data_IF_592383441585
#
_entry.id   IF_592383441585
#
_cell.length_a   1.000
_cell.length_b   1.000
_cell.length_c   1.000
_cell.angle_alpha   90.00
_cell.angle_beta   90.00
_cell.angle_gamma   90.00
#
_symmetry.space_group_name_H-M   'P 1'
#
loop_
_entity.id
_entity.type
_entity.pdbx_description
1 polymer ?
#
# COMPACT_ATOMS: atom_id res chain seq x y z
N UNK A 1 24.09 11.14 32.13
CA UNK A 1 22.89 10.31 31.37
C UNK A 1 21.95 10.15 30.56
N UNK A 2 22.22 8.96 29.77
CA UNK A 2 20.98 8.82 28.65
C UNK A 2 20.23 7.93 29.27
N UNK A 3 18.59 8.61 28.79
CA UNK A 3 17.70 7.87 29.29
C UNK A 3 16.58 7.35 28.20
N UNK A 4 16.59 5.96 27.80
CA UNK A 4 15.69 5.73 26.55
C UNK A 4 14.23 5.14 27.05
N UNK A 5 13.59 5.73 26.45
CA UNK A 5 11.57 5.07 26.94
C UNK A 5 11.10 4.79 25.80
N UNK A 6 10.58 3.30 25.77
CA UNK A 6 10.28 3.24 24.43
C UNK A 6 8.47 2.30 24.96
N UNK A 7 7.62 2.37 24.21
CA UNK A 7 5.98 2.14 24.14
C UNK A 7 5.23 2.65 23.12
N UNK A 8 4.29 2.31 23.43
CA UNK A 8 2.99 3.09 22.88
C UNK A 8 3.23 4.18 22.75
N UNK A 9 2.46 4.75 21.49
CA UNK A 9 2.41 6.22 21.48
C UNK A 9 1.27 6.63 22.55
N UNK A 10 1.42 7.79 23.81
CA UNK A 10 0.47 7.94 24.46
C UNK A 10 -0.35 9.55 23.97
N UNK A 11 -0.16 10.04 22.80
CA UNK A 11 -0.95 10.51 22.36
C UNK A 11 -1.85 10.03 21.64
N UNK A 12 -3.53 10.39 21.65
CA UNK A 12 -4.30 9.77 20.87
C UNK A 12 -4.52 8.47 21.66
N UNK A 13 -3.95 7.91 22.34
CA UNK A 13 -4.01 6.50 22.55
C UNK A 13 -3.88 6.24 24.78
N UNK A 14 -5.17 5.55 24.52
CA UNK A 14 -5.50 4.65 26.19
C UNK A 14 -5.34 3.24 26.01
N UNK A 15 -5.14 2.76 27.01
CA UNK A 15 -5.42 1.40 27.36
C UNK A 15 -5.68 1.21 28.91
N UNK A 16 -6.56 0.42 28.67
CA UNK A 16 -7.69 0.11 30.58
C UNK A 16 -6.49 -1.38 30.29
N UNK A 17 -5.99 -1.51 31.51
CA UNK A 17 -5.58 -3.15 31.51
C UNK A 17 -5.82 -3.17 33.05
N UNK A 18 -6.89 -4.42 33.28
CA UNK A 18 -7.80 -4.97 33.78
C UNK A 18 -7.16 -5.51 35.18
N UNK A 19 -7.93 -5.65 36.40
CA UNK A 19 -7.14 -6.86 37.36
C UNK A 19 -6.92 -8.22 36.51
N UNK A 20 -5.66 -8.96 36.36
CA UNK A 20 -5.50 -10.08 36.16
C UNK A 20 -5.31 -9.71 34.41
N UNK A 21 -4.86 -9.27 33.92
CA UNK A 21 -5.00 -9.14 32.62
C UNK A 21 -3.40 -8.14 32.66
N UNK A 22 -2.57 -8.44 31.23
CA UNK A 22 -1.51 -7.85 31.23
C UNK A 22 -1.52 -7.34 29.27
N UNK A 23 -1.10 -6.46 28.84
CA UNK A 23 -0.33 -5.73 28.07
C UNK A 23 0.78 -6.29 27.61
N UNK A 24 1.17 -6.28 26.12
CA UNK A 24 2.31 -6.98 25.54
C UNK A 24 2.69 -5.40 24.65
N UNK A 25 4.01 -4.91 24.76
CA UNK A 25 4.22 -3.80 24.07
C UNK A 25 4.59 -4.06 22.57
N UNK A 26 4.49 -3.31 21.68
CA UNK A 26 5.32 -3.54 20.53
C UNK A 26 6.68 -4.48 20.70
N UNK A 27 7.26 -4.72 20.16
CA UNK A 27 8.53 -5.07 20.16
C UNK A 27 9.53 -3.54 20.14
N UNK A 28 10.09 -3.11 20.65
CA UNK A 28 11.80 -2.61 20.44
C UNK A 28 12.96 -2.68 19.61
N UNK A 29 13.54 -2.55 19.01
CA UNK A 29 14.62 -2.90 18.72
C UNK A 29 15.77 -1.37 18.70
N UNK A 30 16.94 -1.17 19.10
CA UNK A 30 17.61 -0.33 19.47
C UNK A 30 19.51 -0.81 18.81
N UNK A 31 20.24 -0.03 18.52
CA UNK A 31 21.58 -0.34 18.87
C UNK A 31 22.29 0.38 18.81
N UNK A 32 23.18 -0.21 19.75
CA UNK A 32 25.04 1.12 19.77
C UNK A 32 25.95 0.85 18.74
N UNK A 33 26.72 2.12 18.94
CA UNK A 33 28.14 2.15 17.65
C UNK A 33 29.00 3.05 18.35
N UNK A 34 29.95 2.97 18.35
CA UNK A 34 31.46 3.81 18.78
C UNK A 34 31.56 4.33 17.18
N UNK A 35 31.41 3.99 16.19
CA UNK A 35 31.76 4.09 14.85
C UNK A 35 30.72 4.79 14.11
N UNK A 36 30.44 5.79 15.07
CA UNK A 36 28.86 7.05 14.77
C UNK A 36 27.48 6.12 13.80
N UNK A 37 26.80 7.46 13.62
CA UNK A 37 25.68 7.21 13.24
C UNK A 37 25.29 6.26 11.62
N UNK A 38 26.21 6.15 11.19
CA UNK A 38 26.30 4.90 9.49
C UNK A 38 26.57 3.97 10.09
N UNK A 39 27.56 3.64 11.15
CA UNK A 39 27.43 2.22 10.97
C UNK A 39 26.40 1.87 12.06
N UNK A 40 25.30 2.39 13.25
CA UNK A 40 24.07 2.22 13.90
C UNK A 40 22.96 2.02 12.69
N UNK A 41 23.25 3.07 11.19
CA UNK A 41 21.95 3.00 10.50
C UNK A 41 22.59 1.14 9.90
N UNK A 42 23.36 1.08 9.57
CA UNK A 42 23.51 -0.26 8.78
C UNK A 42 23.71 -1.51 9.67
N UNK A 43 23.55 -1.27 10.88
CA UNK A 43 23.11 -2.14 11.71
C UNK A 43 21.46 -2.73 11.60
N UNK A 44 20.65 -1.16 11.44
CA UNK A 44 18.92 -1.42 11.41
C UNK A 44 18.90 -1.80 9.93
N UNK A 45 19.64 -1.73 8.80
CA UNK A 45 19.47 -2.30 7.81
C UNK A 45 19.80 -3.85 7.22
N UNK A 46 20.70 -3.94 8.11
CA UNK A 46 21.25 -5.84 8.19
C UNK A 46 20.12 -6.35 9.24
N UNK A 47 19.46 -5.90 10.06
CA UNK A 47 18.99 -6.77 11.02
C UNK A 47 17.62 -6.44 9.90
N UNK A 48 16.70 -5.64 9.49
CA UNK A 48 15.65 -5.34 8.33
C UNK A 48 15.90 -6.66 7.46
N UNK A 49 17.09 -6.68 7.27
CA UNK A 49 17.30 -8.25 5.18
C UNK A 49 17.04 -9.06 5.78
N UNK A 50 17.64 -9.22 7.12
CA UNK A 50 18.05 -10.66 8.15
C UNK A 50 16.57 -11.41 8.46
N UNK A 51 15.64 -10.43 9.38
CA UNK A 51 15.03 -10.89 10.22
C UNK A 51 13.37 -10.30 9.96
N UNK A 52 13.49 -8.71 9.21
CA UNK A 52 12.17 -8.44 9.29
C UNK A 52 11.55 -8.08 8.02
N UNK A 53 12.18 -8.04 6.78
CA UNK A 53 11.68 -7.64 5.47
C UNK A 53 11.68 -9.44 4.78
N UNK A 54 10.22 -9.97 4.25
CA UNK A 54 10.14 -11.03 3.41
C UNK A 54 11.19 -10.82 2.37
N UNK A 55 11.88 -11.81 1.83
CA UNK A 55 13.08 -11.85 1.32
C UNK A 55 14.24 -11.08 1.12
N UNK A 56 14.27 -10.52 2.35
CA UNK A 56 15.17 -9.46 2.38
C UNK A 56 16.53 -9.14 1.84
N UNK A 57 17.07 -10.68 1.57
CA UNK A 57 18.00 -10.35 0.62
C UNK A 57 18.30 -11.02 -0.79
N UNK A 58 16.65 -10.56 -1.30
CA UNK A 58 16.38 -10.94 -3.03
C UNK A 58 16.97 -9.99 -3.46
N UNK A 59 16.86 -9.90 -5.02
CA UNK A 59 16.59 -8.67 -5.48
C UNK A 59 15.61 -8.00 -5.42
N UNK A 60 15.18 -6.77 -5.44
CA UNK A 60 13.87 -6.13 -5.43
C UNK A 60 13.62 -5.97 -7.36
N UNK A 61 11.97 -6.44 -7.34
CA UNK A 61 11.50 -5.75 -8.72
C UNK A 61 11.46 -4.94 -9.17
N UNK A 62 11.73 -4.26 -10.09
CA UNK A 62 11.63 -3.05 -11.14
C UNK A 62 9.98 -3.02 -11.18
N UNK A 63 8.81 -1.63 -10.57
CA UNK A 63 8.17 -1.50 -10.80
C UNK A 63 7.88 -0.26 -12.09
N UNK A 64 6.33 -0.41 -12.61
CA UNK A 64 5.81 0.24 -13.52
C UNK A 64 4.15 0.79 -12.84
N UNK A 65 4.54 2.07 -12.64
CA UNK A 65 2.67 3.05 -11.99
C UNK A 65 2.65 3.51 -13.16
N UNK A 66 0.97 3.30 -13.23
CA UNK A 66 0.59 3.87 -14.46
C UNK A 66 -0.10 5.15 -13.88
N UNK A 67 0.07 5.71 -12.77
CA UNK A 67 -0.32 7.31 -12.59
C UNK A 67 0.52 8.41 -13.11
N UNK A 68 1.41 7.86 -12.75
CA UNK A 68 2.35 9.19 -14.24
C UNK A 68 1.61 9.45 -15.29
N UNK A 69 1.60 8.29 -15.91
CA UNK A 69 0.79 8.50 -17.48
C UNK A 69 -0.74 8.41 -17.59
N UNK A 70 -1.14 8.00 -16.65
CA UNK A 70 -2.98 7.76 -17.02
C UNK A 70 -4.02 8.77 -16.19
N UNK A 71 -3.32 8.93 -14.73
CA UNK A 71 -4.10 9.55 -13.65
C UNK A 71 -4.97 8.51 -13.31
N UNK A 72 -6.36 9.42 -12.78
CA UNK A 72 -7.43 8.65 -12.59
C UNK A 72 -8.44 8.33 -14.36
N UNK A 73 -7.91 8.77 -15.30
CA UNK A 73 -8.33 8.90 -16.66
C UNK A 73 -7.66 7.34 -17.66
N UNK A 74 -8.52 6.21 -17.37
CA UNK A 74 -7.52 5.10 -18.01
C UNK A 74 -8.67 4.31 -18.69
N UNK A 75 -8.67 3.07 -19.44
CA UNK A 75 -9.36 2.02 -20.18
C UNK A 75 -8.20 0.85 -19.68
N UNK A 76 -9.31 -0.40 -19.74
CA UNK A 76 -8.47 -1.70 -19.90
C UNK A 76 -7.61 -1.62 -20.98
N UNK A 77 -7.70 -1.53 -22.25
CA UNK A 77 -7.31 -1.17 -23.47
C UNK A 77 -5.85 -0.49 -23.37
N UNK A 78 -5.91 0.54 -22.51
CA UNK A 78 -4.47 1.25 -22.24
C UNK A 78 -4.06 1.02 -21.17
N UNK A 79 -4.39 0.03 -20.48
CA UNK A 79 -3.34 -0.78 -18.90
C UNK A 79 -2.81 -2.22 -19.78
N UNK A 80 -3.71 -2.76 -20.69
CA UNK A 80 -2.90 -4.22 -21.38
C UNK A 80 -2.07 -3.36 -22.20
N UNK A 81 -1.73 -2.26 -23.04
CA UNK A 81 -0.85 -1.88 -23.67
C UNK A 81 0.00 -1.30 -22.56
N UNK A 82 -0.08 -0.63 -21.56
CA UNK A 82 1.11 -0.18 -20.67
C UNK A 82 2.43 -1.59 -19.82
N UNK A 83 1.42 -2.88 -20.05
CA UNK A 83 1.78 -3.93 -19.27
C UNK A 83 2.49 -4.50 -20.17
N UNK A 84 2.13 -4.51 -21.56
CA UNK A 84 3.43 -4.78 -22.72
C UNK A 84 4.68 -4.31 -23.06
N UNK A 85 4.20 -2.78 -22.91
CA UNK A 85 5.34 -1.63 -22.98
C UNK A 85 6.72 -2.00 -21.79
N UNK A 86 5.66 -1.92 -20.52
CA UNK A 86 6.83 -2.36 -19.45
C UNK A 86 7.47 -3.31 -19.94
N UNK A 87 7.00 -4.80 -19.93
CA UNK A 87 7.68 -6.13 -20.74
C UNK A 87 8.91 -5.54 -21.26
N UNK A 88 8.61 -5.11 -22.71
CA UNK A 88 9.41 -4.71 -23.19
C UNK A 88 10.60 -3.78 -22.76
N UNK A 89 10.61 -2.98 -21.83
CA UNK A 89 11.65 -2.36 -20.78
C UNK A 89 12.56 -3.53 -19.97
N UNK A 90 12.04 -3.92 -19.87
CA UNK A 90 12.65 -5.12 -18.65
C UNK A 90 11.68 -5.09 -17.30
N UNK A 91 10.65 -4.09 -17.24
CA UNK A 91 9.95 -3.90 -15.67
C UNK A 91 9.74 -5.30 -15.73
N UNK A 92 9.18 -5.79 -13.74
CA UNK A 92 8.83 -6.99 -13.20
C UNK A 92 7.21 -6.77 -13.02
N UNK A 93 7.11 -5.66 -12.77
CA UNK A 93 5.88 -5.60 -11.88
C UNK A 93 5.23 -4.26 -12.61
N UNK A 94 4.30 -4.60 -13.11
CA UNK A 94 2.86 -3.64 -13.06
C UNK A 94 2.12 -2.69 -12.49
N UNK A 95 2.05 -1.94 -11.42
CA UNK A 95 1.47 -1.40 -10.64
C UNK A 95 -0.12 -0.63 -10.56
N UNK A 96 -1.07 -1.30 -10.71
CA UNK A 96 -2.55 -0.33 -11.02
C UNK A 96 -3.08 0.71 -9.74
N UNK A 97 -2.63 1.65 -10.12
CA UNK A 97 -3.11 2.90 -9.08
C UNK A 97 -4.48 3.14 -8.65
N UNK A 98 -4.45 4.61 -8.03
CA UNK A 98 -6.10 4.99 -8.03
C UNK A 98 -7.11 5.15 -9.58
N UNK A 99 -8.54 4.94 -8.82
CA UNK A 99 -9.52 4.97 -9.87
C UNK A 99 -9.89 3.88 -10.71
N UNK A 100 -9.29 2.57 -10.02
CA UNK A 100 -10.07 1.51 -10.16
C UNK A 100 -11.08 0.93 -9.86
N UNK A 101 -11.77 1.86 -9.01
CA UNK A 101 -12.80 1.29 -8.10
C UNK A 101 -14.16 2.14 -8.20
N UNK A 102 -14.78 2.25 -7.29
CA UNK A 102 -16.33 2.93 -7.35
C UNK A 102 -17.07 3.22 -8.17
N UNK A 103 -18.67 2.60 -8.24
CA UNK A 103 -19.51 2.75 -9.35
C UNK A 103 -20.52 3.82 -8.39
N UNK A 104 -21.06 3.74 -7.93
CA UNK A 104 -21.98 5.38 -7.37
C UNK A 104 -21.71 6.23 -7.35
N UNK A 105 -20.22 6.27 -6.95
CA UNK A 105 -19.53 7.72 -6.92
C UNK A 105 -18.35 7.65 -7.76
N UNK A 106 -18.15 7.27 -8.86
CA UNK A 106 -16.72 7.01 -9.35
C UNK A 106 -15.34 7.28 -9.23
N UNK A 107 -14.67 7.69 -8.78
CA UNK A 107 -13.77 7.86 -8.93
C UNK A 107 -12.42 7.88 -10.12
N UNK A 108 -13.24 9.45 -10.38
CA UNK A 108 -13.05 9.93 -11.35
C UNK A 108 -11.83 11.37 -10.75
N UNK A 109 -11.27 11.80 -9.52
CA UNK A 109 -10.85 12.21 -8.94
C UNK A 109 -10.63 12.08 -7.86
N UNK A 110 -9.98 12.74 -6.76
CA UNK A 110 -9.55 12.64 -5.34
C UNK A 110 -11.40 13.41 -4.48
N UNK A 111 -12.03 13.73 -4.61
CA UNK A 111 -13.27 13.73 -4.04
C UNK A 111 -14.26 13.21 -4.23
N UNK A 112 -14.26 11.73 -4.31
CA UNK A 112 -15.53 10.98 -4.26
C UNK A 112 -15.22 9.16 -4.46
N UNK A 113 -15.76 8.44 -4.25
CA UNK A 113 -15.36 6.83 -4.49
C UNK A 113 -14.19 6.64 -3.44
N UNK A 114 -13.57 7.04 -2.94
CA UNK A 114 -12.41 6.03 -1.54
C UNK A 114 -13.04 5.82 -0.75
N UNK A 115 -12.77 4.44 -0.07
CA UNK A 115 -13.65 3.80 0.46
C UNK A 115 -14.24 2.75 -0.01
N UNK A 116 -14.72 2.62 -1.61
CA UNK A 116 -15.47 1.84 -2.17
C UNK A 116 -14.58 1.01 -3.48
N UNK A 117 -14.32 -0.65 -2.90
CA UNK A 117 -12.92 -1.27 -3.55
C UNK A 117 -13.73 -2.32 -4.02
N UNK A 118 -14.78 -1.46 -4.76
CA UNK A 118 -15.53 -2.18 -6.11
C UNK A 118 -15.00 -2.23 -7.34
N UNK A 119 -14.46 -3.12 -7.68
CA UNK A 119 -13.99 -2.55 -9.43
C UNK A 119 -14.98 -1.61 -10.51
N UNK A 120 -14.57 -0.52 -11.22
CA UNK A 120 -15.40 0.43 -11.78
C UNK A 120 -15.57 -0.44 -13.17
N UNK A 121 -16.70 -0.52 -13.21
CA UNK A 121 -16.92 -1.50 -14.25
C UNK A 121 -16.92 -0.40 -15.74
N UNK A 122 -17.23 0.94 -15.55
CA UNK A 122 -16.86 2.16 -16.80
C UNK A 122 -15.33 1.95 -17.60
N UNK A 123 -14.39 1.56 -16.50
CA UNK A 123 -13.24 1.53 -17.07
C UNK A 123 -12.58 0.22 -17.08
N UNK A 124 -13.33 -0.77 -16.25
CA UNK A 124 -12.74 -2.17 -16.43
C UNK A 124 -13.81 -3.06 -16.46
N UNK A 125 -14.38 -3.76 -17.99
CA UNK A 125 -15.80 -3.73 -17.87
C UNK A 125 -15.43 -5.56 -17.73
N UNK A 126 -14.04 -6.19 -17.97
CA UNK A 126 -14.15 -7.54 -17.40
C UNK A 126 -13.47 -7.58 -15.84
N UNK A 127 -13.18 -6.77 -15.19
CA UNK A 127 -12.78 -6.74 -14.01
C UNK A 127 -11.01 -6.92 -14.00
N UNK A 128 -10.78 -7.35 -12.62
CA UNK A 128 -9.45 -7.08 -12.06
C UNK A 128 -9.05 -8.57 -12.35
N UNK A 129 -9.32 -9.89 -12.82
CA UNK A 129 -8.99 -11.36 -12.87
C UNK A 129 -8.58 -10.58 -14.30
N UNK A 130 -9.19 -10.20 -15.67
CA UNK A 130 -8.67 -10.09 -16.73
C UNK A 130 -7.56 -9.56 -16.58
N UNK A 131 -7.10 -8.33 -15.73
CA UNK A 131 -5.90 -7.19 -15.64
C UNK A 131 -5.43 -8.73 -15.73
N UNK A 132 -5.17 -9.35 -14.51
CA UNK A 132 -4.19 -10.30 -14.01
C UNK A 132 -3.79 -11.20 -14.98
N UNK A 133 -4.73 -11.56 -15.77
CA UNK A 133 -4.49 -12.57 -17.26
C UNK A 133 -3.62 -11.65 -17.97
N UNK A 134 -3.68 -10.52 -18.36
CA UNK A 134 -3.30 -9.54 -18.94
C UNK A 134 -1.70 -9.41 -18.40
N UNK A 135 -1.89 -9.49 -17.76
CA UNK A 135 -0.25 -9.11 -16.94
C UNK A 135 0.86 -10.32 -16.94
N UNK A 136 -0.23 -11.79 -16.79
CA UNK A 136 1.03 -13.02 -16.81
C UNK A 136 1.37 -13.02 -18.37
N UNK A 137 0.10 -12.78 -19.50
CA UNK A 137 0.14 -13.10 -20.86
C UNK A 137 1.14 -12.07 -21.36
N UNK A 138 1.37 -11.03 -20.72
CA UNK A 138 2.44 -10.05 -21.06
C UNK A 138 3.66 -10.05 -20.42
N UNK A 139 3.60 -10.96 -19.45
CA UNK A 139 5.02 -11.58 -18.99
C UNK A 139 5.86 -10.48 -18.04
N UNK A 140 4.60 -10.11 -16.86
CA UNK A 140 4.85 -8.98 -15.75
C UNK A 140 4.01 -9.43 -14.50
N UNK A 141 4.41 -8.98 -13.52
CA UNK A 141 3.52 -9.19 -12.21
C UNK A 141 2.81 -8.45 -12.29
N UNK A 142 1.42 -8.23 -11.52
CA UNK A 142 0.73 -7.31 -11.78
C UNK A 142 0.03 -6.70 -10.18
N UNK A 143 0.38 -5.26 -9.90
CA UNK A 143 -0.02 -5.10 -8.50
C UNK A 143 -0.82 -4.23 -8.10
N UNK A 144 -1.76 -3.47 -7.49
CA UNK A 144 -3.06 -3.12 -7.51
C UNK A 144 -2.71 -1.85 -6.16
N UNK A 145 -2.92 -0.62 -5.94
CA UNK A 145 -3.07 -0.03 -4.83
C UNK A 145 -4.58 0.13 -4.05
N UNK A 146 -4.44 0.51 -3.06
CA UNK A 146 -5.44 0.71 -1.84
C UNK A 146 -4.76 1.49 -0.91
N UNK A 147 -5.64 2.68 -0.86
CA UNK A 147 -5.64 3.35 0.65
C UNK A 147 -6.84 3.10 1.82
N UNK A 148 -6.67 2.32 2.60
CA UNK A 148 -7.84 1.47 3.46
C UNK A 148 -7.81 2.60 4.78
N UNK A 149 -7.14 3.59 4.97
CA UNK A 149 -7.08 4.29 6.00
C UNK A 149 -7.52 5.47 6.02
N UNK A 150 -8.34 6.20 4.69
CA UNK A 150 -8.93 6.71 4.28
C UNK A 150 -10.29 6.58 4.07
N UNK A 151 -11.47 7.50 4.05
CA UNK A 151 -12.64 7.89 3.04
C UNK A 151 -13.25 9.02 2.64
N UNK A 152 -13.86 9.02 1.30
CA UNK A 152 -14.23 10.04 0.89
C UNK A 152 -15.89 10.54 1.69
N UNK A 153 -16.24 11.71 1.85
CA UNK A 153 -17.92 11.54 2.58
C UNK A 153 -18.40 11.31 1.19
N UNK A 154 -17.97 11.58 0.07
CA UNK A 154 -19.11 11.04 -0.96
C UNK A 154 -18.41 9.14 -1.44
N UNK A 155 -19.31 8.31 -1.22
CA UNK A 155 -18.56 6.89 -1.17
C UNK A 155 -20.20 6.32 -0.29
N UNK A 156 -19.96 5.16 -0.44
CA UNK A 156 -20.94 3.98 0.32
C UNK A 156 -20.82 3.91 1.49
N UNK A 157 -19.64 3.46 1.26
CA UNK A 157 -19.14 3.30 2.80
C UNK A 157 -19.11 4.07 4.01
N UNK A 158 -19.07 6.00 3.82
CA UNK A 158 -19.15 6.40 4.58
C UNK A 158 -20.91 7.12 4.39
N UNK A 159 -21.77 6.32 3.75
CA UNK A 159 -23.26 6.64 3.66
C UNK A 159 -23.76 5.65 4.57
N UNK A 160 -22.86 4.45 4.95
CA UNK A 160 -23.40 3.60 5.76
C UNK A 160 -22.87 3.28 6.84
N UNK A 161 -21.72 3.98 6.94
CA UNK A 161 -21.03 3.89 8.34
C UNK A 161 -19.90 5.38 8.68
N UNK A 162 -20.75 6.35 8.66
CA UNK A 162 -20.04 7.44 9.30
C UNK A 162 -19.37 8.00 10.33
N UNK A 163 -19.66 7.22 11.42
CA UNK A 163 -19.28 6.70 12.69
C UNK A 163 -17.94 6.17 12.55
N UNK A 164 -17.11 5.37 11.46
CA UNK A 164 -15.90 4.97 11.42
C UNK A 164 -14.86 5.97 10.63
N UNK A 165 -15.64 7.39 10.44
CA UNK A 165 -15.00 8.49 10.39
C UNK A 165 -14.17 9.31 11.13
N UNK A 166 -12.97 9.60 11.43
CA UNK A 166 -12.20 10.17 12.66
C UNK A 166 -12.47 11.88 12.46
#
# INVERSE_FOLDING_TARGET
NLRVISGINPYASAYELKPGEWFVTPEFIFTLSHQGAGKASRSFHDWARNYQVKAGKADRMTLLNNWENTSFSFTEKQLENLMKEAKQLGVDLFLLDDGWFANKYPRSNDKAGLGDWEVTRNKLPNGIPHLVKSAKEAGVKFGIWIEPEMVNPKSELFEQHPDWAI
#
